data_IF_821752652171
#
_entry.id   IF_821752652171
#
_cell.length_a   1.000
_cell.length_b   1.000
_cell.length_c   1.000
_cell.angle_alpha   90.00
_cell.angle_beta   90.00
_cell.angle_gamma   90.00
#
_symmetry.space_group_name_H-M   'P 1'
#
loop_
_entity.id
_entity.type
_entity.pdbx_description
1 polymer ?
#
# COMPACT_ATOMS: atom_id res chain seq x y z
N UNK A 1 -22.08 -3.20 -21.03
CA UNK A 1 -20.69 -3.18 -21.08
C UNK A 1 -19.87 -2.10 -20.40
N UNK A 2 -18.97 -2.13 -19.59
CA UNK A 2 -17.89 -0.95 -18.78
C UNK A 2 -16.65 -1.69 -19.18
N UNK A 3 -15.70 -0.56 -19.87
CA UNK A 3 -14.22 -0.64 -19.97
C UNK A 3 -13.62 0.06 -19.09
N UNK A 4 -12.62 -0.59 -18.30
CA UNK A 4 -11.70 0.38 -17.46
C UNK A 4 -10.25 0.27 -17.68
N UNK A 5 -9.47 1.53 -18.22
CA UNK A 5 -8.12 1.38 -17.98
C UNK A 5 -7.38 2.06 -17.55
N UNK A 6 -6.17 0.85 -16.67
CA UNK A 6 -5.65 1.56 -15.57
C UNK A 6 -4.00 1.57 -16.53
N UNK A 7 -3.48 3.11 -15.83
CA UNK A 7 -1.75 3.14 -16.38
C UNK A 7 -0.79 4.09 -15.87
N UNK A 8 -0.26 3.92 -15.64
CA UNK A 8 0.73 4.58 -14.53
C UNK A 8 1.48 5.98 -15.69
N UNK A 9 1.41 5.24 -17.27
CA UNK A 9 1.73 6.56 -17.90
C UNK A 9 0.58 7.86 -18.52
N UNK A 10 1.71 8.97 -18.87
CA UNK A 10 0.83 9.99 -19.13
C UNK A 10 -0.26 9.32 -20.41
N UNK A 11 -1.49 10.02 -20.38
CA UNK A 11 -2.44 9.93 -21.39
C UNK A 11 -1.49 9.97 -22.95
N UNK A 12 -1.21 11.07 -23.05
CA UNK A 12 -0.59 11.57 -23.81
C UNK A 12 0.55 10.59 -24.54
N UNK A 13 1.16 9.74 -23.70
CA UNK A 13 1.64 8.56 -24.00
C UNK A 13 1.51 7.48 -24.81
N UNK A 14 -0.13 7.42 -24.07
CA UNK A 14 -0.06 5.97 -24.17
C UNK A 14 -1.04 5.82 -26.26
N UNK A 15 -1.52 6.99 -26.78
CA UNK A 15 -2.23 6.71 -27.65
C UNK A 15 -2.64 8.32 -28.46
N UNK A 16 -2.69 8.18 -29.60
CA UNK A 16 -2.85 9.73 -30.30
C UNK A 16 -4.14 10.74 -29.56
N UNK A 17 -4.33 12.05 -29.89
CA UNK A 17 -5.66 12.53 -29.08
C UNK A 17 -7.09 12.15 -30.46
N UNK A 18 -6.99 11.44 -31.20
CA UNK A 18 -7.89 10.89 -31.94
C UNK A 18 -8.80 9.88 -30.64
N UNK A 19 -7.95 9.02 -30.35
CA UNK A 19 -8.55 7.68 -29.71
C UNK A 19 -8.61 8.89 -28.24
N UNK A 20 -7.59 9.60 -27.54
CA UNK A 20 -8.39 9.75 -26.39
C UNK A 20 -9.58 10.76 -26.20
N UNK A 21 -9.71 11.67 -27.48
CA UNK A 21 -11.36 12.15 -27.29
C UNK A 21 -12.91 11.21 -27.16
N UNK A 22 -12.61 10.00 -27.78
CA UNK A 22 -13.53 8.59 -27.19
C UNK A 22 -13.56 8.38 -25.76
N UNK A 23 -12.50 8.51 -25.08
CA UNK A 23 -12.43 8.80 -23.38
C UNK A 23 -13.11 9.80 -22.82
N UNK A 24 -14.15 9.64 -22.67
CA UNK A 24 -14.54 10.92 -21.87
C UNK A 24 -14.27 11.50 -20.18
N UNK A 25 -13.80 10.05 -19.86
CA UNK A 25 -13.11 10.24 -18.15
C UNK A 25 -12.13 9.66 -18.05
N UNK A 26 -11.12 10.78 -17.12
CA UNK A 26 -9.89 10.32 -17.68
C UNK A 26 -9.90 10.96 -15.68
N UNK A 27 -9.04 10.04 -14.60
CA UNK A 27 -9.21 10.46 -13.45
C UNK A 27 -7.75 10.44 -12.99
N UNK A 28 -7.10 10.91 -12.58
CA UNK A 28 -5.70 11.36 -11.92
C UNK A 28 -6.07 10.20 -10.50
N UNK A 29 -5.13 9.85 -10.14
CA UNK A 29 -4.75 9.09 -9.13
C UNK A 29 -4.27 9.29 -8.45
N UNK A 30 -3.74 10.22 -7.57
CA UNK A 30 -2.48 10.93 -6.87
C UNK A 30 -2.57 9.95 -5.32
N UNK A 31 -1.03 10.04 -5.16
CA UNK A 31 -0.55 9.81 -3.90
C UNK A 31 -1.41 9.69 -2.52
N UNK A 32 -1.73 9.31 -1.65
CA UNK A 32 -2.17 9.27 -0.22
C UNK A 32 -1.87 10.90 0.39
N UNK A 33 -2.88 11.67 0.91
CA UNK A 33 -2.85 12.47 2.12
C UNK A 33 -2.29 11.84 3.46
N UNK A 34 -1.93 11.98 4.51
CA UNK A 34 -1.70 11.21 5.64
C UNK A 34 -3.06 11.08 6.06
N UNK A 35 -3.93 11.77 5.93
CA UNK A 35 -5.40 11.59 6.67
C UNK A 35 -6.13 10.35 5.94
N UNK A 36 -5.97 10.77 3.94
CA UNK A 36 -6.76 9.89 3.68
C UNK A 36 -5.74 8.02 3.52
N UNK A 37 -4.59 8.40 3.71
CA UNK A 37 -3.66 7.22 3.94
C UNK A 37 -4.94 6.12 5.19
N UNK A 38 -4.75 7.01 6.40
CA UNK A 38 -5.11 6.88 7.47
C UNK A 38 -6.59 6.48 7.53
N UNK A 39 -8.25 6.76 6.83
CA UNK A 39 -8.87 6.50 6.49
C UNK A 39 -8.94 5.33 5.84
N UNK A 40 -8.14 4.93 5.02
CA UNK A 40 -7.62 3.49 3.94
C UNK A 40 -8.04 2.68 4.99
N UNK A 41 -6.62 3.03 5.69
CA UNK A 41 -6.12 1.56 6.57
C UNK A 41 -7.59 1.22 7.68
N UNK A 42 -7.99 2.65 8.53
CA UNK A 42 -9.05 2.23 9.46
C UNK A 42 -10.10 1.00 8.51
N UNK A 43 -10.36 1.55 7.48
CA UNK A 43 -11.11 0.53 6.28
C UNK A 43 -10.73 -0.87 6.30
N UNK A 44 -9.75 -0.82 6.25
CA UNK A 44 -8.83 -2.14 5.87
C UNK A 44 -9.21 -2.96 7.12
N UNK A 45 -8.30 -2.37 8.14
CA UNK A 45 -8.79 -2.95 9.22
C UNK A 45 -10.39 -3.36 9.59
N UNK A 46 -11.16 -2.51 9.75
CA UNK A 46 -13.03 -3.25 9.75
C UNK A 46 -13.08 -4.12 8.79
N UNK A 47 -12.33 -4.28 7.81
CA UNK A 47 -13.16 -5.28 6.84
C UNK A 47 -12.25 -6.71 6.88
N UNK A 48 -11.07 -6.55 7.66
CA UNK A 48 -10.15 -7.65 7.94
C UNK A 48 -10.51 -7.79 9.55
N UNK A 49 -10.98 -7.23 10.15
CA UNK A 49 -11.65 -7.46 11.55
C UNK A 49 -10.27 -7.66 12.39
N UNK A 50 -9.51 -6.46 12.25
CA UNK A 50 -8.87 -5.77 13.03
C UNK A 50 -9.25 -4.56 13.80
N UNK A 51 -8.73 -4.67 15.09
CA UNK A 51 -8.81 -3.15 15.98
C UNK A 51 -7.98 -2.12 15.85
N UNK A 52 -8.26 -1.46 15.30
CA UNK A 52 -7.27 -0.06 14.37
C UNK A 52 -6.95 0.69 15.71
N UNK A 53 -5.56 0.89 15.91
CA UNK A 53 -5.23 1.82 16.80
C UNK A 53 -4.23 3.25 16.56
N UNK A 54 -4.63 3.91 16.95
CA UNK A 54 -3.67 5.45 16.32
C UNK A 54 -2.28 5.39 16.48
N UNK A 55 -1.61 4.96 17.06
CA UNK A 55 -0.34 4.52 17.04
C UNK A 55 0.81 3.15 16.11
N UNK A 56 -0.38 2.80 15.53
CA UNK A 56 -0.14 1.71 14.63
C UNK A 56 0.34 2.65 13.14
N UNK A 57 -0.19 3.81 13.11
CA UNK A 57 -0.53 4.40 12.15
C UNK A 57 1.01 5.73 12.15
N UNK A 58 1.46 6.14 13.25
CA UNK A 58 2.68 6.71 13.73
C UNK A 58 3.59 5.44 13.49
N UNK A 59 3.99 4.53 14.08
CA UNK A 59 4.49 3.54 13.71
C UNK A 59 4.86 2.93 12.05
N UNK A 60 3.68 2.77 10.93
CA UNK A 60 3.81 2.98 9.77
C UNK A 60 4.76 4.35 9.06
N UNK A 61 4.23 5.13 9.81
CA UNK A 61 4.24 6.37 8.77
C UNK A 61 5.96 6.61 9.46
N UNK A 62 6.62 5.86 10.24
CA UNK A 62 7.98 6.14 10.29
C UNK A 62 9.01 5.36 9.44
N UNK A 63 8.66 4.03 9.07
CA UNK A 63 8.75 3.26 8.30
C UNK A 63 9.07 3.99 6.86
N UNK A 64 7.68 4.62 6.23
CA UNK A 64 8.20 5.15 5.40
C UNK A 64 8.98 6.36 5.17
N UNK A 65 9.02 6.93 6.60
CA UNK A 65 10.40 8.25 6.21
C UNK A 65 11.88 7.93 6.38
N UNK A 66 11.68 6.43 7.16
CA UNK A 66 13.43 6.17 7.17
C UNK A 66 13.51 5.16 6.03
N UNK A 67 12.84 4.91 5.19
CA UNK A 67 12.93 4.27 3.48
C UNK A 67 13.12 5.29 2.42
N UNK A 68 12.40 6.29 3.00
CA UNK A 68 12.34 7.82 2.25
C UNK A 68 11.22 7.48 0.85
N UNK A 69 9.87 6.79 1.00
CA UNK A 69 9.18 5.80 0.44
C UNK A 69 8.15 6.97 0.02
N UNK A 70 7.62 7.20 -0.87
CA UNK A 70 5.91 7.79 -1.32
C UNK A 70 5.01 6.99 -0.54
N UNK A 71 3.87 8.04 -0.13
CA UNK A 71 2.43 6.93 0.46
C UNK A 71 1.88 6.16 -1.23
N UNK A 72 1.01 5.38 -0.83
CA UNK A 72 0.35 4.47 -2.34
C UNK A 72 -0.92 3.97 -1.23
N UNK A 73 -2.07 4.46 -2.25
CA UNK A 73 -3.18 3.52 -1.70
C UNK A 73 -3.24 2.50 -1.45
N UNK A 74 -2.63 1.41 -2.00
CA UNK A 74 -2.53 0.29 -1.81
C UNK A 74 -1.75 -0.26 -0.62
N UNK A 75 -0.92 -0.09 -0.20
CA UNK A 75 -0.19 0.07 0.67
C UNK A 75 -0.81 -0.42 2.25
N UNK A 76 -1.97 0.38 2.75
CA UNK A 76 -2.96 -0.13 3.55
C UNK A 76 -3.43 -1.37 3.97
N UNK A 77 -3.73 -1.44 2.85
CA UNK A 77 -4.31 -3.31 2.57
C UNK A 77 -3.29 -4.31 2.65
N UNK A 78 -1.95 -3.90 1.97
CA UNK A 78 -1.02 -4.90 1.26
C UNK A 78 -0.24 -5.28 3.16
N UNK A 79 0.04 -3.99 3.78
CA UNK A 79 0.59 -4.01 5.38
C UNK A 79 -0.02 -5.13 6.18
N UNK A 80 -1.93 -4.99 6.14
CA UNK A 80 -2.31 -5.55 7.09
C UNK A 80 -2.62 -6.63 6.40
N UNK A 81 -2.71 -6.91 5.46
CA UNK A 81 -2.44 -8.55 4.53
C UNK A 81 -0.84 -8.83 5.30
N UNK A 82 0.17 -8.57 4.92
CA UNK A 82 1.21 -9.31 6.08
C UNK A 82 1.70 -9.19 7.33
N UNK A 83 0.59 -8.62 7.80
CA UNK A 83 0.50 -8.57 9.18
C UNK A 83 -0.08 -9.94 9.62
N UNK A 84 -1.05 -10.20 8.94
CA UNK A 84 -2.48 -11.10 8.94
C UNK A 84 -1.40 -13.04 8.72
N UNK A 85 -0.51 -12.53 7.56
CA UNK A 85 -0.02 -13.47 6.96
C UNK A 85 1.02 -13.75 8.41
N UNK A 86 1.71 -13.05 8.80
CA UNK A 86 2.77 -13.12 9.74
C UNK A 86 2.53 -13.79 11.14
N UNK A 87 1.29 -13.03 11.93
CA UNK A 87 0.64 -13.55 13.00
C UNK A 87 0.12 -15.05 12.66
N UNK A 88 -0.29 -15.37 11.30
CA UNK A 88 -0.74 -16.55 10.92
C UNK A 88 0.78 -17.83 11.30
N UNK A 89 1.76 -17.19 10.91
CA UNK A 89 2.76 -18.13 11.07
C UNK A 89 3.55 -18.29 12.20
N UNK A 90 3.29 -17.29 13.08
CA UNK A 90 3.52 -17.53 14.46
C UNK A 90 2.82 -18.05 15.64
N UNK A 91 1.75 -18.33 14.55
CA UNK A 91 0.67 -19.07 15.62
C UNK A 91 0.00 -18.19 16.19
N UNK A 92 -0.67 -16.99 16.70
CA UNK A 92 -0.96 -15.89 17.27
C UNK A 92 -2.31 -14.88 16.61
N UNK A 93 -2.49 -14.29 17.15
CA UNK A 93 -3.76 -13.40 17.04
C UNK A 93 -3.25 -12.25 15.87
N UNK A 94 -4.10 -11.77 15.13
CA UNK A 94 -3.58 -10.98 13.70
C UNK A 94 -3.77 -9.65 15.23
N UNK A 95 -2.94 -8.81 15.46
CA UNK A 95 -3.54 -7.72 15.76
C UNK A 95 -2.05 -6.69 15.58
N UNK A 96 -2.85 -4.97 15.85
CA UNK A 96 -1.63 -4.26 15.12
C UNK A 96 -1.01 -3.99 16.59
N UNK A 97 -0.16 -5.09 16.34
CA UNK A 97 1.06 -4.97 18.08
C UNK A 97 2.12 -4.19 17.00
N UNK A 98 3.04 -3.57 18.25
CA UNK A 98 4.49 -3.36 17.38
C UNK A 98 5.60 -3.69 16.87
N UNK A 99 5.38 -4.80 16.95
CA UNK A 99 6.13 -6.07 16.78
C UNK A 99 5.55 -6.80 15.55
N UNK A 100 4.32 -6.84 15.15
CA UNK A 100 3.81 -7.37 14.16
C UNK A 100 3.53 -6.54 12.92
N UNK A 101 3.67 -5.11 13.11
CA UNK A 101 3.53 -4.06 12.30
C UNK A 101 4.99 -3.52 11.86
N UNK A 102 6.03 -4.05 12.50
CA UNK A 102 7.82 -3.60 12.24
C UNK A 102 7.95 -5.03 11.13
N UNK A 103 7.49 -6.20 11.78
CA UNK A 103 7.63 -7.59 10.60
C UNK A 103 7.06 -7.14 10.01
N UNK A 104 5.84 -6.94 9.24
CA UNK A 104 4.97 -6.68 8.07
C UNK A 104 5.71 -5.60 7.27
N UNK A 105 5.73 -4.59 7.94
CA UNK A 105 6.61 -3.09 6.94
C UNK A 105 8.07 -3.79 6.61
N UNK A 106 8.96 -4.28 7.53
CA UNK A 106 9.97 -4.91 6.91
C UNK A 106 10.10 -5.71 5.98
N UNK A 107 9.11 -6.62 5.84
CA UNK A 107 9.07 -7.67 5.36
C UNK A 107 8.25 -7.21 3.59
N UNK A 108 7.56 -6.35 3.90
CA UNK A 108 6.69 -5.84 2.93
C UNK A 108 7.59 -4.64 1.88
N UNK A 109 8.67 -3.50 2.40
CA UNK A 109 9.04 -2.66 1.99
C UNK A 109 10.66 -3.26 1.95
N UNK A 110 10.83 -4.67 1.38
CA UNK A 110 12.23 -5.57 1.14
C UNK A 110 13.20 -4.31 0.08
N UNK A 111 13.98 -3.61 0.45
CA UNK A 111 14.64 -3.47 -0.59
C UNK A 111 15.61 -3.99 -1.30
N UNK A 112 15.29 -4.71 -2.55
CA UNK A 112 15.67 -5.81 -3.27
C UNK A 112 16.92 -5.22 -3.79
N UNK A 113 18.06 -5.77 -3.98
CA UNK A 113 19.44 -4.82 -4.57
C UNK A 113 19.09 -5.28 -6.04
N UNK A 114 19.65 -4.65 -7.29
CA UNK A 114 19.69 -4.08 -8.74
C UNK A 114 19.37 -5.87 -9.46
N UNK A 115 19.94 -6.89 -8.65
CA UNK A 115 19.46 -8.25 -9.41
C UNK A 115 18.16 -8.80 -8.60
N UNK A 116 17.35 -8.17 -7.61
CA UNK A 116 16.37 -8.49 -7.30
C UNK A 116 16.46 -9.74 -5.91
N UNK A 117 17.75 -8.97 -5.31
CA UNK A 117 17.95 -10.39 -4.11
C UNK A 117 17.90 -9.22 -2.98
N UNK A 118 17.15 -9.81 -2.09
CA UNK A 118 16.99 -9.60 -0.53
C UNK A 118 18.58 -9.20 -0.34
N UNK A 119 18.84 -7.73 0.69
CA UNK A 119 19.95 -7.57 1.10
C UNK A 119 20.50 -8.50 1.99
N UNK A 120 21.36 -9.21 1.93
CA UNK A 120 22.03 -9.91 2.70
C UNK A 120 21.90 -11.37 2.63
N UNK A 121 21.26 -12.04 0.88
CA UNK A 121 21.62 -13.08 0.50
C UNK A 121 22.94 -13.41 -0.22
#
# INVERSE_FOLDING_TARGET
MLIIFSTNLDPADLVDEAFLRRIRYKIGIEAPSVEQYDEIFKRICTRKNIEYKTEAMSQILAHYRKKNLGLRSCHPRDIVEQLIDTARFLGRPAQLTPDLIEMACDSYFVSLDPSGNPPGA
#
